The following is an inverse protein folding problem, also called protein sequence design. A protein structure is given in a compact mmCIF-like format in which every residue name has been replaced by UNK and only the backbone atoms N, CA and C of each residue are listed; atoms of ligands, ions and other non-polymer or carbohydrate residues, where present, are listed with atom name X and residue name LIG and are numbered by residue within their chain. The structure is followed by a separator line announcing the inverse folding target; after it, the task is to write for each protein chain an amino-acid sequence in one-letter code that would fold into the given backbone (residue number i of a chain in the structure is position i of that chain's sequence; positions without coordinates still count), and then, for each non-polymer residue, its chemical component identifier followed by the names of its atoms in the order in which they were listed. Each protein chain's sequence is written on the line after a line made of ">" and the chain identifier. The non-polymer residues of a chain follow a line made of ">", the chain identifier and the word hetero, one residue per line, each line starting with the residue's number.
data_IF_347306130368
#
_entry.id   IF_347306130368
#
_cell.length_a   1.000
_cell.length_b   1.000
_cell.length_c   1.000
_cell.angle_alpha   90.00
_cell.angle_beta   90.00
_cell.angle_gamma   90.00
#
_symmetry.space_group_name_H-M   'P 1'
#
loop_
_entity.id
_entity.type
_entity.pdbx_description
1 polymer ?
#
# COMPACT_ATOMS: atom_id res chain seq x y z
N UNK A 1 29.77 6.84 -6.80
CA UNK A 1 29.63 6.91 -5.54
C UNK A 1 28.49 8.27 -5.41
N UNK A 2 27.14 7.95 -5.50
CA UNK A 2 26.24 9.48 -5.73
C UNK A 2 25.58 9.19 -4.28
N UNK A 3 26.14 10.97 -4.18
CA UNK A 3 25.46 11.34 -2.72
C UNK A 3 24.00 11.54 -2.47
N UNK A 4 23.33 10.60 -1.91
CA UNK A 4 21.91 11.10 -1.45
C UNK A 4 21.77 12.39 -0.49
N UNK A 5 21.26 13.13 -0.97
CA UNK A 5 20.55 13.82 -0.63
C UNK A 5 19.29 14.62 -1.13
N UNK A 6 18.17 13.66 -0.20
CA UNK A 6 17.28 14.16 -0.42
C UNK A 6 16.20 13.61 0.54
N UNK A 7 16.57 14.35 1.59
CA UNK A 7 15.78 14.86 3.03
C UNK A 7 15.49 15.63 3.69
N UNK A 8 15.46 16.86 2.85
CA UNK A 8 15.45 18.24 3.33
C UNK A 8 14.35 19.13 4.11
N UNK A 9 13.07 18.44 2.92
CA UNK A 9 11.52 19.45 3.50
C UNK A 9 10.45 18.76 3.76
N UNK A 10 10.46 17.89 4.45
CA UNK A 10 9.34 16.83 5.06
C UNK A 10 9.81 16.73 6.89
N UNK A 11 9.40 18.44 7.54
CA UNK A 11 9.21 17.91 8.93
C UNK A 11 10.46 17.98 9.56
N UNK A 12 11.50 18.70 10.05
CA UNK A 12 12.33 18.49 11.24
C UNK A 12 11.70 18.76 12.36
N UNK A 13 11.76 17.34 13.00
CA UNK A 13 11.49 16.95 14.97
C UNK A 13 11.52 18.53 15.21
N UNK A 14 10.62 19.50 15.73
CA UNK A 14 10.91 20.09 16.59
C UNK A 14 10.48 20.05 17.95
N UNK A 15 11.57 20.01 19.33
CA UNK A 15 11.58 19.52 20.38
C UNK A 15 10.60 20.71 20.83
N UNK A 16 9.50 20.96 21.04
CA UNK A 16 8.72 21.55 22.00
C UNK A 16 8.98 20.64 23.59
N UNK A 17 8.79 21.69 24.23
CA UNK A 17 9.10 21.52 26.05
C UNK A 17 7.54 20.36 26.00
N UNK A 18 6.36 20.62 25.91
CA UNK A 18 5.33 20.07 26.08
C UNK A 18 5.13 19.13 25.01
N UNK A 19 4.79 17.78 25.02
CA UNK A 19 4.30 16.76 23.82
C UNK A 19 3.04 16.23 24.07
N UNK A 20 1.98 16.46 22.95
CA UNK A 20 0.42 16.54 23.25
C UNK A 20 0.38 14.98 23.45
N UNK A 21 1.37 14.16 22.94
CA UNK A 21 1.50 12.46 23.40
C UNK A 21 1.39 12.41 24.75
N UNK A 22 2.16 13.18 25.56
CA UNK A 22 2.03 12.70 27.07
C UNK A 22 1.08 12.92 28.01
N UNK A 23 -0.10 13.21 27.62
CA UNK A 23 -1.57 12.90 28.34
C UNK A 23 -2.19 11.74 28.09
N UNK A 24 -1.52 11.15 27.11
CA UNK A 24 -2.25 9.79 26.93
C UNK A 24 -1.19 8.69 27.50
N UNK A 25 0.11 9.17 28.16
CA UNK A 25 0.56 8.15 28.73
C UNK A 25 -0.06 7.63 29.70
N UNK A 26 -0.81 8.88 30.67
CA UNK A 26 -1.54 8.46 31.59
C UNK A 26 -2.76 7.29 31.81
N UNK A 27 -3.38 7.60 30.44
CA UNK A 27 -4.46 7.06 29.96
C UNK A 27 -4.56 5.48 29.54
N UNK A 28 -3.11 4.91 28.87
CA UNK A 28 -2.76 3.90 28.41
C UNK A 28 -1.88 3.09 29.74
N UNK A 29 -2.08 4.04 30.68
CA UNK A 29 -0.65 3.65 32.10
C UNK A 29 0.30 3.21 31.37
N UNK A 30 1.38 3.70 30.34
CA UNK A 30 2.33 3.63 29.91
C UNK A 30 3.59 4.66 30.80
N UNK A 31 5.09 4.06 30.25
CA UNK A 31 5.85 5.26 30.55
C UNK A 31 6.10 6.12 29.46
N UNK A 32 6.07 7.81 29.92
CA UNK A 32 6.29 8.62 28.91
C UNK A 32 7.12 8.57 27.29
N UNK A 33 8.48 7.93 27.84
CA UNK A 33 9.43 7.88 27.26
C UNK A 33 9.22 6.95 26.62
N UNK A 34 8.77 5.57 27.30
CA UNK A 34 8.25 4.87 26.26
C UNK A 34 7.77 4.92 25.18
N UNK A 35 6.33 5.49 25.29
CA UNK A 35 5.07 5.90 24.27
C UNK A 35 6.04 6.85 23.34
N UNK A 36 6.69 7.94 23.74
CA UNK A 36 7.52 9.10 22.65
C UNK A 36 8.04 8.07 21.98
N UNK A 37 9.04 7.10 21.90
CA UNK A 37 9.70 5.91 21.46
C UNK A 37 9.09 5.43 20.29
N UNK A 38 8.08 4.97 20.48
CA UNK A 38 6.93 4.11 19.96
C UNK A 38 6.09 5.19 18.80
N UNK A 39 6.36 6.29 19.01
CA UNK A 39 5.51 7.22 18.24
C UNK A 39 6.63 7.57 17.32
N UNK A 40 7.57 7.59 17.41
CA UNK A 40 9.22 8.13 16.85
C UNK A 40 9.27 6.70 15.81
N UNK A 41 9.12 5.37 16.06
CA UNK A 41 9.26 4.19 15.31
C UNK A 41 8.10 4.28 14.30
N UNK A 42 6.77 4.88 15.00
CA UNK A 42 5.82 4.94 14.13
C UNK A 42 5.91 5.87 12.83
N UNK A 43 6.55 6.85 13.32
CA UNK A 43 6.83 8.10 12.48
C UNK A 43 7.92 7.87 11.08
N UNK A 44 8.49 7.28 11.50
CA UNK A 44 9.52 6.65 10.47
C UNK A 44 9.34 5.42 9.64
N UNK A 45 8.53 4.94 10.28
CA UNK A 45 7.32 3.54 9.05
C UNK A 45 6.67 4.60 8.19
N UNK A 46 6.08 5.46 8.79
CA UNK A 46 5.01 6.07 7.81
C UNK A 46 6.02 7.12 6.19
N UNK A 47 7.17 7.30 6.89
CA UNK A 47 7.92 8.16 6.33
C UNK A 47 8.99 7.39 5.38
N UNK A 48 9.31 6.15 5.57
CA UNK A 48 9.61 5.18 4.47
C UNK A 48 8.86 4.60 4.05
N UNK A 49 7.29 4.52 4.51
CA UNK A 49 5.72 4.14 3.42
C UNK A 49 5.76 5.03 2.70
N UNK A 50 6.05 6.08 2.58
CA UNK A 50 5.62 7.50 1.85
C UNK A 50 7.06 7.47 0.51
N UNK A 51 8.42 7.35 0.90
CA UNK A 51 9.50 7.00 0.28
C UNK A 51 9.24 6.10 -0.71
N UNK A 52 9.10 4.60 -0.61
CA UNK A 52 8.80 3.42 -1.12
C UNK A 52 7.81 4.12 -2.13
N UNK A 53 6.68 4.37 -1.96
CA UNK A 53 5.81 5.02 -2.34
C UNK A 53 5.67 6.12 -3.81
N UNK A 54 6.79 6.72 -3.33
CA UNK A 54 7.25 8.12 -4.25
C UNK A 54 8.26 7.09 -5.32
N UNK A 55 8.92 5.71 -4.87
CA UNK A 55 9.79 5.52 -5.95
C UNK A 55 8.71 4.89 -6.72
N UNK A 56 7.85 3.93 -6.27
CA UNK A 56 6.96 3.30 -7.04
C UNK A 56 6.36 3.43 -7.90
N UNK A 57 5.84 5.67 -7.51
CA UNK A 57 5.26 6.25 -8.66
C UNK A 57 6.36 6.69 -9.74
N UNK A 58 7.41 6.74 -9.25
CA UNK A 58 8.16 6.99 -10.31
C UNK A 58 8.40 5.86 -10.83
N UNK A 59 8.81 4.47 -10.73
CA UNK A 59 8.80 3.59 -11.13
C UNK A 59 7.70 3.18 -12.43
N UNK A 60 6.33 3.76 -11.52
CA UNK A 60 5.42 3.59 -12.52
C UNK A 60 5.11 4.65 -13.02
N UNK A 61 5.73 5.48 -13.40
CA UNK A 61 5.69 6.92 -14.88
C UNK A 61 6.67 5.91 -15.74
N UNK A 62 8.02 5.24 -15.48
CA UNK A 62 9.20 4.28 -16.00
C UNK A 62 8.42 3.51 -16.31
N UNK A 63 7.09 3.02 -15.48
CA UNK A 63 6.14 1.73 -15.97
C UNK A 63 4.89 2.09 -17.36
N UNK A 64 4.74 3.70 -17.35
CA UNK A 64 3.79 4.01 -18.79
C UNK A 64 4.81 3.22 -20.27
N UNK A 65 6.02 2.94 -19.70
CA UNK A 65 7.17 2.62 -20.87
C UNK A 65 6.70 1.16 -21.10
N UNK A 66 6.64 0.42 -19.69
CA UNK A 66 6.20 -0.96 -19.73
C UNK A 66 4.46 -1.30 -20.30
N UNK A 67 3.75 -0.25 -19.91
CA UNK A 67 2.13 -0.58 -20.10
C UNK A 67 2.49 -0.92 -21.86
N UNK A 68 3.47 -0.10 -22.52
CA UNK A 68 3.34 -0.53 -23.94
C UNK A 68 4.02 -1.93 -24.18
N UNK A 69 5.22 -2.30 -23.47
CA UNK A 69 5.26 -3.15 -23.20
C UNK A 69 4.34 -4.56 -23.23
N UNK A 70 3.75 -4.35 -22.06
CA UNK A 70 2.39 -4.94 -21.72
C UNK A 70 1.41 -5.51 -22.97
N UNK A 71 1.49 -4.06 -23.51
CA UNK A 71 0.50 -3.84 -24.86
C UNK A 71 1.52 -5.01 -25.89
N UNK A 72 2.45 -4.79 -26.12
CA UNK A 72 3.17 -5.32 -26.86
C UNK A 72 2.82 -6.91 -26.42
N UNK A 73 3.57 -7.44 -25.55
CA UNK A 73 3.47 -8.49 -24.86
C UNK A 73 1.91 -9.42 -25.32
N UNK A 74 0.92 -8.48 -25.02
CA UNK A 74 -0.25 -9.11 -25.42
C UNK A 74 -0.72 -9.11 -27.12
N UNK A 75 0.12 -7.93 -27.80
CA UNK A 75 0.06 -8.80 -29.38
C UNK A 75 1.31 -9.97 -29.38
N UNK A 76 2.41 -10.33 -28.73
CA UNK A 76 3.16 -11.25 -29.35
C UNK A 76 2.46 -12.11 -29.14
N UNK A 77 1.74 -11.85 -27.53
CA UNK A 77 0.36 -13.38 -27.27
C UNK A 77 -0.55 -13.78 -28.51
N UNK A 78 -1.07 -12.44 -28.66
CA UNK A 78 -2.37 -12.58 -29.85
C UNK A 78 -1.63 -13.34 -31.10
N UNK A 79 -0.42 -12.72 -31.21
CA UNK A 79 0.60 -12.88 -32.62
C UNK A 79 0.38 -15.17 -32.82
N UNK A 80 0.85 -15.49 -31.42
CA UNK A 80 1.24 -16.61 -31.06
C UNK A 80 0.28 -17.44 -31.15
N UNK A 81 -1.32 -17.04 -30.61
CA UNK A 81 -2.48 -17.41 -30.75
C UNK A 81 -3.12 -17.44 -31.93
N UNK A 82 -2.39 -16.71 -32.89
CA UNK A 82 -2.91 -17.02 -34.11
C UNK A 82 -2.00 -18.04 -35.27
N UNK A 83 -1.05 -18.66 -34.64
CA UNK A 83 0.04 -19.81 -35.35
C UNK A 83 -0.64 -20.93 -34.91
N UNK A 84 -1.70 -21.61 -35.25
CA UNK A 84 -2.48 -22.76 -35.51
C UNK A 84 -1.03 -23.38 -35.45
N UNK A 85 -1.81 -24.66 -34.02
CA UNK A 85 -0.62 -25.83 -33.64
C UNK A 85 -0.55 -26.61 -34.54
N UNK A 86 -1.74 -26.96 -35.67
CA UNK A 86 -1.64 -27.68 -36.69
C UNK A 86 -0.27 -27.53 -37.75
N UNK A 87 -0.02 -25.79 -38.15
CA UNK A 87 0.78 -25.55 -38.64
C UNK A 87 2.31 -25.77 -38.53
N UNK A 88 2.56 -25.50 -36.86
CA UNK A 88 3.86 -25.87 -36.13
C UNK A 88 3.91 -27.20 -35.68
N UNK A 89 2.75 -27.69 -35.87
CA UNK A 89 3.32 -28.97 -36.32
C UNK A 89 3.39 -29.98 -37.66
N UNK A 90 3.00 -29.46 -38.34
CA UNK A 90 2.99 -29.80 -39.83
C UNK A 90 5.04 -29.10 -40.07
N UNK A 91 5.11 -28.03 -39.73
CA UNK A 91 6.72 -27.67 -40.14
C UNK A 91 7.47 -28.80 -39.37
N UNK A 92 7.27 -29.74 -38.27
CA UNK A 92 8.17 -30.68 -37.54
C UNK A 92 7.73 -32.04 -37.92
N UNK A 93 6.93 -32.37 -39.25
CA UNK A 93 6.58 -33.61 -39.45
C UNK A 93 7.52 -33.25 -40.63
N UNK A 94 9.16 -33.50 -41.40
CA UNK A 94 9.70 -33.86 -42.29
C UNK A 94 9.26 -35.01 -42.57
N UNK A 95 8.79 -35.32 -43.72
CA UNK A 95 9.15 -36.45 -44.71
C UNK A 95 9.75 -36.11 -46.01
N UNK A 96 10.71 -36.88 -46.17
CA UNK A 96 11.48 -36.78 -47.56
C UNK A 96 12.33 -35.43 -47.77
N UNK A 97 13.09 -35.14 -46.90
CA UNK A 97 14.56 -34.43 -47.65
C UNK A 97 14.67 -33.00 -47.65
N UNK A 98 13.25 -32.53 -47.79
CA UNK A 98 12.70 -31.20 -47.41
C UNK A 98 13.20 -30.32 -46.27
N UNK A 99 13.58 -29.35 -45.83
CA UNK A 99 13.52 -28.60 -44.79
C UNK A 99 12.52 -27.83 -44.45
N UNK A 100 11.54 -28.38 -44.00
CA UNK A 100 10.49 -27.70 -43.90
C UNK A 100 10.48 -26.38 -42.51
N UNK A 101 11.20 -25.38 -43.57
CA UNK A 101 10.64 -23.77 -42.84
C UNK A 101 11.66 -23.53 -41.56
N UNK A 102 12.56 -23.94 -41.38
CA UNK A 102 13.16 -23.70 -39.76
C UNK A 102 13.32 -22.51 -39.59
N UNK A 103 12.86 -21.38 -40.60
CA UNK A 103 13.14 -20.12 -39.92
C UNK A 103 11.91 -19.67 -39.13
N UNK A 104 10.49 -20.61 -39.83
CA UNK A 104 9.68 -20.55 -39.41
C UNK A 104 9.28 -20.87 -37.51
N UNK A 105 9.64 -21.79 -36.98
CA UNK A 105 10.32 -22.79 -36.19
C UNK A 105 10.93 -21.76 -35.14
N UNK A 106 12.07 -21.05 -35.71
CA UNK A 106 13.09 -20.29 -34.90
C UNK A 106 12.32 -19.14 -34.51
N UNK A 107 11.31 -18.14 -35.64
CA UNK A 107 10.72 -17.08 -35.16
C UNK A 107 9.60 -18.00 -33.75
N UNK A 108 8.94 -19.32 -34.46
CA UNK A 108 8.29 -19.13 -33.25
C UNK A 108 8.53 -19.52 -31.62
N UNK A 109 10.27 -20.44 -31.64
CA UNK A 109 10.29 -20.83 -30.45
C UNK A 109 10.75 -18.97 -29.87
N UNK A 110 11.44 -18.07 -30.72
CA UNK A 110 12.20 -16.64 -30.01
C UNK A 110 10.72 -16.04 -29.96
N UNK A 111 9.34 -15.54 -30.55
CA UNK A 111 8.18 -15.43 -29.96
C UNK A 111 7.38 -15.85 -28.02
N UNK A 112 8.17 -17.09 -28.70
CA UNK A 112 7.32 -17.89 -27.22
C UNK A 112 8.38 -17.26 -26.55
N UNK A 113 9.39 -17.60 -26.09
CA UNK A 113 10.95 -16.85 -25.20
C UNK A 113 10.74 -15.79 -24.32
N UNK A 114 9.96 -14.79 -25.78
CA UNK A 114 10.13 -13.00 -25.46
C UNK A 114 8.45 -12.84 -24.56
N UNK A 115 7.64 -13.41 -24.62
CA UNK A 115 6.47 -13.49 -23.88
C UNK A 115 6.57 -14.10 -22.52
N UNK A 116 7.67 -15.31 -22.56
CA UNK A 116 7.36 -15.61 -20.62
C UNK A 116 8.27 -14.76 -20.14
N UNK A 117 9.12 -14.07 -20.97
CA UNK A 117 10.02 -12.98 -20.08
C UNK A 117 9.59 -11.86 -19.74
N UNK A 118 8.41 -11.53 -20.61
CA UNK A 118 7.45 -10.20 -20.50
C UNK A 118 6.41 -10.89 -19.00
N UNK A 119 5.84 -11.86 -19.05
CA UNK A 119 4.60 -12.51 -18.21
C UNK A 119 5.32 -12.45 -17.13
N UNK A 120 6.83 -13.03 -16.71
CA UNK A 120 7.60 -12.79 -15.70
C UNK A 120 8.05 -11.59 -14.95
N UNK A 121 8.28 -10.42 -15.91
CA UNK A 121 8.25 -8.87 -15.45
C UNK A 121 6.73 -8.54 -15.04
N UNK A 122 5.68 -9.26 -15.71
CA UNK A 122 4.75 -8.56 -15.12
C UNK A 122 4.19 -9.25 -13.55
N UNK A 123 4.45 -10.37 -13.29
CA UNK A 123 3.76 -10.78 -12.71
C UNK A 123 4.63 -10.54 -11.02
N UNK A 124 5.77 -10.01 -10.89
CA UNK A 124 6.88 -9.19 -9.63
C UNK A 124 6.27 -7.94 -9.21
N UNK A 125 5.03 -7.13 -10.35
CA UNK A 125 4.94 -6.05 -9.79
C UNK A 125 3.39 -5.20 -9.69
N UNK A 126 2.65 -6.71 -8.68
CA UNK A 126 1.71 -6.44 -8.57
C UNK A 126 0.80 -4.91 -7.78
N UNK A 127 2.05 -4.42 -7.09
CA UNK A 127 1.71 -3.04 -6.74
C UNK A 127 1.59 -2.38 -7.73
N UNK A 128 2.13 -2.29 -8.63
CA UNK A 128 2.13 -0.86 -10.28
C UNK A 128 0.88 -0.67 -10.47
N UNK A 129 0.21 -1.57 -10.36
CA UNK A 129 -1.87 -1.28 -11.17
C UNK A 129 -2.73 -0.57 -9.88
N UNK A 130 -2.43 -0.50 -9.05
CA UNK A 130 -2.46 0.09 -7.92
C UNK A 130 -2.66 1.69 -7.93
N UNK A 131 -0.63 1.70 -8.41
CA UNK A 131 -0.76 3.43 -8.00
C UNK A 131 -0.76 3.82 -9.43
N UNK A 132 -0.94 2.87 -10.25
CA UNK A 132 -1.81 3.74 -12.07
C UNK A 132 -2.79 4.16 -12.03
N UNK A 133 -3.67 3.51 -11.09
CA UNK A 133 -5.46 3.98 -10.67
C UNK A 133 -5.14 4.81 -9.75
N UNK A 134 -4.07 5.74 -9.86
CA UNK A 134 -4.37 7.19 -9.29
C UNK A 134 -4.31 6.74 -7.40
N UNK A 135 -4.32 5.96 -6.71
CA UNK A 135 -4.58 5.46 -5.21
C UNK A 135 -4.10 6.34 -3.89
N UNK A 136 -4.79 7.77 -4.20
CA UNK A 136 -4.37 8.63 -3.08
C UNK A 136 -3.39 9.44 -3.05
N UNK A 137 -3.43 10.27 -2.19
CA UNK A 137 -2.31 11.01 -2.39
C UNK A 137 -1.11 10.72 -1.29
N UNK A 138 0.26 10.96 -1.11
CA UNK A 138 1.22 10.50 -0.60
C UNK A 138 0.93 10.89 1.21
N UNK A 139 0.35 12.18 1.33
CA UNK A 139 -0.65 12.44 3.23
C UNK A 139 -1.43 11.68 3.36
N UNK A 140 -1.84 10.92 2.25
CA UNK A 140 -3.03 9.84 2.71
C UNK A 140 -2.08 8.29 3.18
N UNK A 141 -0.74 7.87 2.08
CA UNK A 141 -0.22 6.45 2.79
C UNK A 141 0.49 6.77 3.51
N UNK A 142 0.83 8.09 4.23
CA UNK A 142 1.57 8.37 5.30
C UNK A 142 0.54 8.50 6.84
N UNK A 143 -0.69 8.69 6.62
CA UNK A 143 -1.39 8.80 7.65
C UNK A 143 -2.19 7.16 7.62
N UNK A 144 -2.40 6.56 6.69
CA UNK A 144 -2.79 5.36 6.50
C UNK A 144 -1.81 4.31 7.39
N UNK A 145 -0.55 4.36 7.20
CA UNK A 145 0.50 3.28 7.79
C UNK A 145 0.72 3.78 9.21
N UNK A 146 0.60 5.67 9.24
CA UNK A 146 0.21 6.18 10.71
C UNK A 146 -0.11 5.43 11.71
N UNK A 147 -1.57 5.95 11.24
CA UNK A 147 -2.98 5.25 12.02
C UNK A 147 -2.79 3.68 12.02
N UNK A 148 -2.06 3.18 11.09
CA UNK A 148 -1.74 1.75 11.54
C UNK A 148 -1.14 1.33 12.68
N UNK A 149 0.03 1.48 12.46
CA UNK A 149 1.19 1.76 13.47
C UNK A 149 0.41 2.07 15.18
N UNK A 150 0.15 3.49 14.65
CA UNK A 150 -0.61 3.50 16.14
C UNK A 150 -1.41 3.03 16.86
N UNK A 151 -2.19 2.39 15.67
CA UNK A 151 -3.07 1.09 16.55
C UNK A 151 -2.66 0.15 16.91
N UNK A 152 -1.50 -0.53 16.63
CA UNK A 152 -0.62 -1.31 17.68
C UNK A 152 -0.46 -0.86 18.44
N UNK A 153 0.20 0.26 18.67
CA UNK A 153 0.62 0.53 20.00
C UNK A 153 -0.62 1.07 21.00
N UNK A 154 -1.65 1.33 20.55
CA UNK A 154 -2.76 1.68 21.04
C UNK A 154 -3.16 -0.04 21.91
N UNK A 155 -3.54 -0.97 20.92
CA UNK A 155 -3.57 -2.40 21.16
C UNK A 155 -3.02 -3.17 22.04
N UNK A 156 -1.67 -2.72 22.10
CA UNK A 156 -0.56 -3.41 23.13
C UNK A 156 -0.82 -2.70 24.17
N UNK A 157 -1.12 -0.87 24.43
CA UNK A 157 -1.11 -0.29 25.81
C UNK A 157 -2.33 -0.23 26.67
N UNK A 158 -3.62 -0.84 26.08
CA UNK A 158 -4.78 -0.42 26.22
C UNK A 158 -5.23 -2.05 26.64
N UNK A 159 -4.38 -3.30 25.77
CA UNK A 159 -5.27 -4.34 25.92
C UNK A 159 -6.39 -5.03 25.22
N UNK A 160 -6.73 -3.58 24.22
CA UNK A 160 -8.16 -3.69 23.65
C UNK A 160 -8.11 -3.21 21.92
N UNK A 161 -8.47 -3.56 21.21
CA UNK A 161 -8.31 -2.89 19.87
C UNK A 161 -8.51 -1.56 19.52
N UNK A 162 -8.18 -1.28 19.18
CA UNK A 162 -8.06 0.38 18.66
C UNK A 162 -9.92 0.95 17.86
N UNK A 163 -10.41 1.72 18.55
CA UNK A 163 -11.68 2.05 17.82
C UNK A 163 -11.85 2.37 16.76
N UNK A 164 -12.92 2.23 15.97
CA UNK A 164 -13.03 2.22 14.86
C UNK A 164 -14.03 3.26 14.41
N UNK A 165 -14.13 4.32 15.30
CA UNK A 165 -14.92 5.39 15.10
C UNK A 165 -14.45 6.97 14.23
N UNK A 166 -15.55 7.54 14.43
CA UNK A 166 -14.80 9.26 13.78
C UNK A 166 -13.94 9.60 14.61
N UNK A 167 -14.53 9.47 15.96
CA UNK A 167 -14.13 10.22 16.84
C UNK A 167 -13.77 9.68 18.42
N UNK A 168 -13.25 10.08 19.66
CA UNK A 168 -13.12 9.28 20.91
C UNK A 168 -11.77 9.02 20.98
N UNK A 169 -10.89 8.70 22.19
CA UNK A 169 -9.42 8.72 22.49
C UNK A 169 -8.46 8.69 22.07
N UNK A 170 -8.78 7.43 20.55
CA UNK A 170 -7.75 7.00 20.02
C UNK A 170 -7.60 7.84 18.70
N UNK A 171 -8.85 8.45 18.36
CA UNK A 171 -8.47 9.79 16.98
C UNK A 171 -7.57 10.40 17.67
N UNK A 172 -8.51 11.12 18.92
CA UNK A 172 -7.16 12.52 19.52
C UNK A 172 -5.96 12.15 19.89
N UNK A 173 -5.66 10.56 20.03
CA UNK A 173 -3.96 9.61 20.70
C UNK A 173 -3.73 9.80 19.35
N UNK A 174 -4.11 9.42 18.14
CA UNK A 174 -3.26 9.85 16.34
C UNK A 174 -3.07 11.31 16.57
N UNK A 175 -4.11 11.95 16.64
CA UNK A 175 -4.28 13.46 16.66
C UNK A 175 -3.14 14.03 17.02
N UNK A 176 -2.90 14.13 18.04
CA UNK A 176 -1.92 14.31 19.37
C UNK A 176 -0.38 13.97 18.73
N UNK A 177 -0.14 13.14 17.94
CA UNK A 177 1.12 11.62 17.67
C UNK A 177 1.21 12.69 16.33
N UNK A 178 0.10 13.48 15.57
CA UNK A 178 0.12 13.75 14.18
C UNK A 178 1.02 15.55 14.53
N UNK A 179 0.60 15.86 15.73
CA UNK A 179 1.25 16.78 15.57
C UNK A 179 2.46 17.09 16.24
N UNK A 180 3.08 16.19 17.35
CA UNK A 180 4.06 15.79 17.65
C UNK A 180 4.92 15.77 16.86
N UNK A 181 4.57 15.07 15.55
CA UNK A 181 5.73 14.66 14.92
C UNK A 181 5.76 15.75 13.87
N UNK A 182 4.85 17.25 13.63
CA UNK A 182 5.45 18.32 12.91
C UNK A 182 4.84 17.77 11.27
N UNK A 183 4.07 16.79 11.07
CA UNK A 183 3.13 16.48 10.03
C UNK A 183 2.67 17.68 9.67
N UNK A 184 2.24 18.15 7.85
CA UNK A 184 1.62 18.89 7.59
C UNK A 184 -0.01 18.74 7.86
N UNK A 185 -1.15 20.18 8.34
CA UNK A 185 -1.87 19.91 8.39
C UNK A 185 -2.81 19.36 6.45
N UNK A 186 -3.99 18.45 7.06
CA UNK A 186 -4.51 17.85 5.96
C UNK A 186 -5.69 19.31 5.46
N UNK A 187 -5.39 19.55 4.04
CA UNK A 187 -6.24 20.46 3.15
C UNK A 187 -7.38 19.72 2.43
N UNK A 188 -8.79 20.27 2.35
CA UNK A 188 -9.76 19.45 1.67
C UNK A 188 -9.68 20.00 0.05
N UNK A 189 -10.82 19.20 -0.56
CA UNK A 189 -10.73 19.88 -2.26
C UNK A 189 -10.41 20.90 -2.56
N UNK A 190 -10.51 22.00 -1.88
CA UNK A 190 -10.36 23.48 -1.90
C UNK A 190 -9.39 24.25 -1.72
N UNK A 191 -8.78 23.20 -0.96
CA UNK A 191 -7.17 23.89 -0.57
C UNK A 191 -7.76 24.45 0.85
N UNK A 192 -9.02 24.55 1.69
CA UNK A 192 -9.12 24.36 2.83
C UNK A 192 -8.23 23.61 3.97
N UNK A 193 -7.81 24.49 5.00
CA UNK A 193 -7.39 23.45 5.97
C UNK A 193 -8.81 22.69 7.08
N UNK A 194 -8.41 21.36 6.54
CA UNK A 194 -9.44 20.93 7.47
C UNK A 194 -8.93 20.32 8.76
N UNK A 195 -10.19 20.42 9.86
CA UNK A 195 -9.44 19.94 11.37
C UNK A 195 -8.60 18.76 11.06
N UNK A 196 -8.10 18.73 12.29
CA UNK A 196 -7.15 17.57 12.45
C UNK A 196 -7.83 16.24 12.71
N UNK A 197 -8.71 16.46 13.74
CA UNK A 197 -9.28 15.27 14.56
C UNK A 197 -10.29 14.91 13.69
N UNK A 198 -11.14 15.57 12.90
CA UNK A 198 -12.11 15.13 11.49
C UNK A 198 -11.18 14.42 10.23
N UNK A 199 -10.33 14.99 10.10
CA UNK A 199 -8.76 14.57 8.89
C UNK A 199 -9.11 12.90 9.47
N UNK A 200 -8.07 13.31 10.48
CA UNK A 200 -7.77 11.39 11.32
C UNK A 200 -9.23 10.66 11.53
N UNK A 201 -10.15 10.97 11.97
CA UNK A 201 -11.77 10.78 12.04
C UNK A 201 -11.89 9.64 10.97
N UNK A 202 -11.82 10.74 10.12
CA UNK A 202 -12.39 9.86 8.76
C UNK A 202 -11.28 8.71 8.03
N UNK A 203 -10.28 9.08 8.52
CA UNK A 203 -9.19 7.96 8.04
C UNK A 203 -9.25 6.49 8.50
N UNK A 204 -9.62 6.95 10.50
CA UNK A 204 -9.61 5.79 11.40
C UNK A 204 -10.80 4.70 11.03
N UNK A 205 -11.92 5.12 10.55
CA UNK A 205 -12.98 5.04 9.81
C UNK A 205 -12.93 4.03 8.62
N UNK A 206 -12.33 4.29 7.63
CA UNK A 206 -11.73 3.88 6.54
C UNK A 206 -10.60 3.14 6.31
N UNK A 207 -9.61 2.80 7.55
CA UNK A 207 -8.81 1.93 8.17
C UNK A 207 -9.70 0.21 8.29
N UNK A 208 -10.60 1.11 9.70
CA UNK A 208 -11.28 0.08 10.11
C UNK A 208 -12.43 -0.98 8.70
N UNK A 209 -12.71 0.27 7.89
CA UNK A 209 -14.10 -0.71 7.10
C UNK A 209 -13.14 -1.69 6.03
N UNK A 210 -11.54 -1.01 5.64
CA UNK A 210 -10.63 -2.05 4.63
C UNK A 210 -10.27 -3.37 5.03
N UNK A 211 -9.75 -3.09 6.52
CA UNK A 211 -9.39 -4.36 7.42
C UNK A 211 -10.48 -5.76 8.17
N UNK A 212 -11.86 -4.87 8.33
CA UNK A 212 -12.61 -5.41 8.45
C UNK A 212 -13.40 -6.66 7.32
N UNK A 213 -13.08 -5.70 6.10
CA UNK A 213 -13.41 -6.92 4.55
C UNK A 213 -12.72 -7.87 4.53
N UNK A 214 -10.90 -7.71 4.85
CA UNK A 214 -9.90 -9.14 4.72
C UNK A 214 -9.94 -9.75 5.63
N UNK A 215 -10.75 -10.97 5.84
CA UNK A 215 -10.97 -11.69 6.26
C UNK A 215 -9.99 -12.41 7.76
N UNK A 216 -9.15 -12.14 7.44
CA UNK A 216 -7.60 -12.78 7.85
C UNK A 216 -6.48 -11.98 8.57
N UNK A 217 -7.53 -10.84 8.93
CA UNK A 217 -6.46 -10.42 10.27
C UNK A 217 -6.98 -9.82 11.17
N UNK A 218 -7.40 -10.63 12.40
CA UNK A 218 -8.31 -10.11 13.28
C UNK A 218 -7.88 -9.58 14.24
N UNK A 219 -6.09 -9.28 14.33
CA UNK A 219 -5.11 -8.69 15.21
C UNK A 219 -5.68 -7.29 15.51
N UNK A 220 -5.94 -6.47 14.57
CA UNK A 220 -6.34 -5.12 14.87
C UNK A 220 -7.86 -4.58 14.62
N UNK A 221 -8.40 -5.50 14.37
CA UNK A 221 -10.08 -5.17 14.38
C UNK A 221 -10.97 -6.36 14.49
N UNK A 222 -11.33 -6.71 16.00
CA UNK A 222 -11.92 -8.01 15.82
C UNK A 222 -13.68 -7.75 15.81
N UNK A 223 -14.00 -8.48 15.02
CA UNK A 223 -15.86 -8.16 14.50
C UNK A 223 -16.30 -8.26 16.03
N UNK A 224 -17.22 -7.42 15.91
CA UNK A 224 -17.84 -7.61 17.29
C UNK A 224 -18.41 -9.21 17.32
N UNK A 225 -18.39 -9.53 18.33
CA UNK A 225 -18.95 -11.07 18.22
C UNK A 225 -20.23 -10.88 17.96
N UNK A 226 -21.28 -11.27 17.25
CA UNK A 226 -22.69 -11.61 16.94
C UNK A 226 -23.02 -12.22 18.31
N UNK A 227 -23.02 -11.57 19.37
CA UNK A 227 -23.72 -11.87 20.62
C UNK A 227 -24.69 -12.48 19.79
N UNK A 228 -25.29 -13.99 20.18
CA UNK A 228 -27.13 -14.03 20.16
C UNK A 228 -27.59 -13.21 20.68
N UNK A 229 -28.75 -13.13 19.89
CA UNK A 229 -29.96 -12.33 19.84
C UNK A 229 -30.54 -13.55 20.36
N UNK A 230 -30.51 -14.32 21.92
CA UNK A 230 -31.22 -15.11 22.65
C UNK A 230 -32.11 -14.19 23.87
N UNK A 231 -33.35 -14.89 23.24
CA UNK A 231 -34.37 -14.28 24.71
C UNK A 231 -34.74 -13.35 24.89
N UNK A 232 -35.64 -12.77 24.00
CA UNK A 232 -37.21 -12.47 25.17
C UNK A 232 -38.47 -12.52 24.48
N UNK A 233 -38.61 -13.69 23.86
CA UNK A 233 -40.50 -14.22 23.97
C UNK A 233 -40.96 -14.73 25.24
N UNK A 234 -41.67 -13.75 26.06
CA UNK A 234 -42.19 -14.48 26.87
C UNK A 234 -43.43 -13.85 26.57
#
# INVERSE_FOLDING_TARGET
>A
MTSVRVLGELGGYRPSEEHLIDRFAAVLRVDVAALRQDVRTAVDHALLAVAIRRDDRKAVADGKRWLRIFQQAERSARQVSRLKADAVARSTVVRDGQAANLDLLETTIQQALDLSANLHAVQTQRAYARLLAGGGSDQDRLAAVFIERLARVWTRYSNRPAPGGASGPFVDFVAAAWTDAGFSEFKGRNGTPQPLVDAIGNRVVKFHRRHNRDQNNPALCPKPSRSSRASSRT
#
